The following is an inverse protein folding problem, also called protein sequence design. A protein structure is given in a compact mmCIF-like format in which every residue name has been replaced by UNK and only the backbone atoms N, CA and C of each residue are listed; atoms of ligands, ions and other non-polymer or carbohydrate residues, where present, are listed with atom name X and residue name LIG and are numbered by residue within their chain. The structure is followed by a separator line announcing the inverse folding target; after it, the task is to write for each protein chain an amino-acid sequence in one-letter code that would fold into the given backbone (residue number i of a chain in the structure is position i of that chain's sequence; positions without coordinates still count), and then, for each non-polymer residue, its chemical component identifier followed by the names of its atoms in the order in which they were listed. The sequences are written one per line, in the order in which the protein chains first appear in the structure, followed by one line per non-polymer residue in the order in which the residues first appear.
data_IF_968653241566
#
_entry.id   IF_968653241566
#
_cell.length_a   1.000
_cell.length_b   1.000
_cell.length_c   1.000
_cell.angle_alpha   90.00
_cell.angle_beta   90.00
_cell.angle_gamma   90.00
#
_symmetry.space_group_name_H-M   'P 1'
#
loop_
_entity.id
_entity.type
_entity.pdbx_description
1 polymer ?
#
# COMPACT_ATOMS: atom_id res chain seq x y z
N UNK A 1 -10.91 14.94 26.31
CA UNK A 1 -10.56 13.26 26.24
C UNK A 1 -11.56 12.41 27.23
N UNK A 2 -11.49 11.78 26.56
CA UNK A 2 -12.97 10.73 26.89
C UNK A 2 -12.01 9.72 27.91
N UNK A 3 -13.21 9.77 29.25
CA UNK A 3 -12.25 8.72 30.47
C UNK A 3 -12.31 7.36 30.19
N UNK A 4 -12.56 6.97 28.83
CA UNK A 4 -12.50 5.51 28.36
C UNK A 4 -11.82 5.40 27.12
N UNK A 5 -10.95 4.90 26.96
CA UNK A 5 -10.38 4.04 25.56
C UNK A 5 -10.98 3.38 25.25
N UNK A 6 -10.99 3.87 23.64
CA UNK A 6 -11.45 3.04 22.62
C UNK A 6 -10.76 1.29 22.09
N UNK A 7 -11.35 0.47 22.55
CA UNK A 7 -10.89 -0.63 21.71
C UNK A 7 -11.30 -1.27 20.64
N UNK A 8 -10.56 -1.40 19.41
CA UNK A 8 -10.95 -1.48 17.98
C UNK A 8 -9.92 -2.80 18.04
N UNK A 9 -10.43 -3.87 17.51
CA UNK A 9 -9.82 -4.64 16.63
C UNK A 9 -9.42 -4.76 15.53
N UNK A 10 -8.11 -5.14 14.88
CA UNK A 10 -8.05 -5.04 13.93
C UNK A 10 -8.13 -5.79 12.61
N UNK A 11 -8.47 -5.61 11.56
CA UNK A 11 -8.98 -6.67 10.81
C UNK A 11 -8.24 -6.35 9.27
N UNK A 12 -7.77 -7.41 8.58
CA UNK A 12 -7.48 -6.84 7.45
C UNK A 12 -8.38 -8.36 6.52
N UNK A 13 -7.45 -7.93 4.73
CA UNK A 13 -8.37 -8.90 3.72
C UNK A 13 -7.09 -9.72 3.18
N UNK A 14 -6.66 -10.49 2.36
CA UNK A 14 -6.44 -11.34 1.63
C UNK A 14 -6.52 -10.07 0.28
N UNK A 15 -5.87 -9.87 -0.80
CA UNK A 15 -6.13 -9.21 -1.98
C UNK A 15 -6.98 -10.08 -2.52
N UNK A 16 -7.76 -9.52 -3.01
CA UNK A 16 -9.13 -9.69 -3.80
C UNK A 16 -8.71 -10.45 -5.19
N UNK A 17 -9.28 -11.51 -5.97
CA UNK A 17 -8.97 -11.81 -7.25
C UNK A 17 -9.28 -11.01 -8.36
N UNK A 18 -10.75 -10.20 -8.10
CA UNK A 18 -11.19 -8.87 -9.11
C UNK A 18 -12.02 -8.33 -8.30
N UNK A 19 -11.71 -7.13 -9.08
CA UNK A 19 -11.83 -5.51 -8.44
C UNK A 19 -13.12 -5.38 -9.39
N UNK A 20 -13.44 -5.49 -10.38
CA UNK A 20 -14.48 -5.21 -11.54
C UNK A 20 -15.41 -6.30 -11.67
N UNK A 21 -16.52 -5.72 -11.83
CA UNK A 21 -17.86 -6.87 -12.46
C UNK A 21 -18.70 -5.60 -13.36
N UNK A 22 -18.28 -5.85 -14.53
CA UNK A 22 -18.89 -5.24 -15.62
C UNK A 22 -18.98 -3.43 -15.68
N UNK A 23 -19.71 -2.83 -14.99
CA UNK A 23 -19.95 -1.80 -14.86
C UNK A 23 -19.30 -0.63 -13.58
N UNK A 24 -19.05 -2.00 -12.16
CA UNK A 24 -18.70 -1.76 -11.09
C UNK A 24 -17.29 -1.67 -11.00
N UNK A 25 -17.12 -1.01 -9.97
CA UNK A 25 -15.31 -0.99 -9.60
C UNK A 25 -15.25 -0.89 -8.18
N UNK A 26 -14.43 -1.97 -7.29
CA UNK A 26 -13.90 -1.53 -5.74
C UNK A 26 -12.91 -0.40 -5.69
N UNK A 27 -12.72 0.24 -4.90
CA UNK A 27 -11.14 1.34 -4.54
C UNK A 27 -11.87 1.12 -3.19
N UNK A 28 -10.11 1.41 -2.88
CA UNK A 28 -9.90 1.73 -1.07
C UNK A 28 -10.16 0.43 -0.23
N UNK A 29 -10.71 0.72 0.88
CA UNK A 29 -10.99 -0.32 2.25
C UNK A 29 -11.46 -1.35 1.36
N UNK A 30 -12.90 -1.34 0.63
CA UNK A 30 -13.84 -2.20 -0.31
C UNK A 30 -12.97 -3.35 -1.50
N UNK A 31 -11.51 -2.90 -1.78
CA UNK A 31 -10.39 -3.63 -2.33
C UNK A 31 -9.70 -3.77 -1.39
N UNK A 32 -8.61 -3.38 -1.14
CA UNK A 32 -7.40 -3.93 0.10
C UNK A 32 -7.18 -3.29 0.97
N UNK A 33 -8.27 -3.49 2.15
CA UNK A 33 -8.31 -3.29 3.40
C UNK A 33 -7.37 -3.86 4.11
N UNK A 34 -6.16 -3.32 4.48
CA UNK A 34 -5.10 -3.53 5.39
C UNK A 34 -4.50 -3.13 6.73
N UNK A 35 -3.86 -3.66 7.37
CA UNK A 35 -3.31 -3.22 8.90
C UNK A 35 -2.41 -1.83 9.29
N UNK A 36 -2.97 -1.02 9.72
CA UNK A 36 -2.64 0.32 10.11
C UNK A 36 -1.22 0.72 9.75
N UNK A 37 -0.23 -0.20 10.04
CA UNK A 37 1.50 -0.05 10.56
C UNK A 37 2.37 0.93 8.96
N UNK A 38 1.99 0.73 8.50
CA UNK A 38 2.35 1.92 7.32
C UNK A 38 1.76 3.39 7.18
N UNK A 39 0.71 3.29 7.90
CA UNK A 39 -0.60 4.65 7.24
C UNK A 39 -0.93 4.73 6.09
N UNK A 40 -0.71 3.43 5.28
CA UNK A 40 -0.68 3.51 3.46
C UNK A 40 -2.31 3.34 3.27
N UNK A 41 -3.49 2.92 3.87
CA UNK A 41 -4.81 2.47 3.27
C UNK A 41 -5.36 4.01 2.84
N UNK A 42 -5.41 5.43 3.25
CA UNK A 42 -5.78 6.34 2.74
C UNK A 42 -5.25 6.78 1.67
N UNK A 43 -4.07 6.82 1.77
CA UNK A 43 -2.75 7.21 0.81
C UNK A 43 -3.46 6.36 -0.54
N UNK A 44 -3.21 4.76 -0.54
CA UNK A 44 -3.94 3.97 -1.80
C UNK A 44 -5.18 4.05 -1.75
N UNK A 45 -5.82 4.51 -1.33
CA UNK A 45 -7.81 5.12 -1.70
C UNK A 45 -7.50 6.56 -2.43
N UNK A 46 -6.39 7.03 -2.34
CA UNK A 46 -6.50 8.34 -3.02
C UNK A 46 -5.34 7.95 -4.73
N UNK A 47 -4.84 7.33 -4.82
CA UNK A 47 -4.03 6.78 -5.78
C UNK A 47 -5.18 6.12 -6.44
N UNK A 48 -5.76 5.38 -6.06
CA UNK A 48 -6.94 4.75 -6.68
C UNK A 48 -7.73 5.36 -7.72
N UNK A 49 -8.40 6.51 -6.36
CA UNK A 49 -9.61 7.73 -6.95
C UNK A 49 -8.51 8.05 -8.27
N UNK A 50 -7.11 8.30 -8.50
CA UNK A 50 -6.42 9.53 -9.32
C UNK A 50 -6.38 8.27 -10.36
N UNK A 51 -5.63 7.47 -10.16
CA UNK A 51 -5.75 6.15 -11.33
C UNK A 51 -7.36 5.97 -11.81
N UNK A 52 -8.01 5.40 -11.32
CA UNK A 52 -9.34 5.30 -12.18
C UNK A 52 -9.90 6.74 -12.92
N UNK A 53 -10.11 7.85 -11.69
CA UNK A 53 -10.11 8.73 -12.76
C UNK A 53 -9.62 9.30 -14.55
N UNK A 54 -8.22 8.76 -14.53
CA UNK A 54 -7.34 8.94 -15.54
C UNK A 54 -7.88 8.14 -16.66
N UNK A 55 -7.45 7.08 -15.91
CA UNK A 55 -7.96 5.62 -16.75
C UNK A 55 -9.69 5.88 -17.73
N UNK A 56 -10.30 6.34 -16.86
CA UNK A 56 -11.66 7.13 -16.98
C UNK A 56 -11.74 7.79 -18.36
N UNK A 57 -10.64 8.77 -17.92
CA UNK A 57 -10.72 10.24 -19.08
C UNK A 57 -10.19 9.99 -20.15
N UNK A 58 -9.16 8.55 -20.31
CA UNK A 58 -8.34 8.20 -21.28
C UNK A 58 -9.51 7.33 -22.70
N UNK A 59 -10.44 6.95 -21.74
CA UNK A 59 -11.56 5.64 -22.49
C UNK A 59 -12.18 6.58 -23.43
N UNK A 60 -12.13 7.65 -23.38
CA UNK A 60 -13.37 8.12 -24.34
C UNK A 60 -14.98 8.06 -24.22
N UNK A 61 -15.37 7.42 -22.87
CA UNK A 61 -16.59 7.09 -22.85
C UNK A 61 -16.64 5.04 -22.60
N UNK A 62 -15.55 4.56 -23.12
CA UNK A 62 -15.40 2.79 -22.91
C UNK A 62 -14.88 2.84 -21.33
N UNK A 63 -16.57 2.56 -20.73
CA UNK A 63 -15.79 1.63 -19.25
C UNK A 63 -15.26 0.72 -19.05
N UNK A 64 -16.00 -0.29 -19.28
CA UNK A 64 -15.43 -1.38 -18.68
C UNK A 64 -14.04 -2.12 -18.96
N UNK A 65 -13.50 -1.75 -19.68
CA UNK A 65 -12.29 -1.55 -20.71
C UNK A 65 -11.22 -0.47 -19.24
N UNK A 66 -11.48 0.52 -19.20
CA UNK A 66 -11.55 1.07 -18.19
C UNK A 66 -11.48 1.15 -17.25
N UNK A 67 -12.11 0.77 -16.58
CA UNK A 67 -11.97 -0.10 -15.18
C UNK A 67 -11.47 -1.27 -14.79
N UNK A 68 -11.18 -2.20 -16.20
CA UNK A 68 -9.79 -3.20 -15.73
C UNK A 68 -8.61 -2.88 -15.94
N UNK A 69 -8.08 -1.69 -16.94
CA UNK A 69 -7.04 -1.14 -17.12
C UNK A 69 -6.70 -0.11 -15.63
N UNK A 70 -7.97 0.34 -14.89
CA UNK A 70 -7.91 0.55 -13.55
C UNK A 70 -6.91 -0.30 -12.59
N UNK A 71 -7.71 -2.05 -12.77
CA UNK A 71 -7.05 -2.51 -12.23
C UNK A 71 -6.10 -3.12 -12.30
N UNK A 72 -5.77 -3.46 -13.44
CA UNK A 72 -4.26 -3.88 -13.82
C UNK A 72 -3.00 -2.74 -13.32
N UNK A 73 -3.13 -1.92 -13.12
CA UNK A 73 -2.49 -1.04 -12.63
C UNK A 73 -2.20 -0.30 -11.18
N UNK A 74 -3.31 -1.02 -10.44
CA UNK A 74 -3.45 -0.85 -9.16
C UNK A 74 -3.61 -2.07 -8.07
N UNK A 75 -4.00 -3.02 -8.86
CA UNK A 75 -4.02 -4.75 -7.78
C UNK A 75 -2.82 -4.91 -7.02
N UNK A 76 -2.17 -5.37 -7.86
CA UNK A 76 -0.71 -5.59 -7.47
C UNK A 76 0.37 -4.41 -6.46
N UNK A 77 -0.03 -3.20 -6.38
CA UNK A 77 0.68 -2.22 -5.89
C UNK A 77 0.08 -2.13 -4.50
N UNK A 78 -1.56 -2.36 -4.29
CA UNK A 78 -2.30 -2.64 -3.15
C UNK A 78 -1.73 -3.72 -2.18
N UNK A 79 -1.85 -4.75 -3.32
CA UNK A 79 -1.43 -6.11 -2.52
C UNK A 79 -0.16 -6.09 -1.88
N UNK A 80 0.95 -5.74 -2.56
CA UNK A 80 2.29 -5.50 -2.12
C UNK A 80 2.39 -4.63 -0.66
N UNK A 81 1.96 -3.51 -0.79
CA UNK A 81 1.23 -2.72 0.53
C UNK A 81 0.76 -3.82 1.45
N UNK A 82 -0.31 -4.49 1.36
CA UNK A 82 -1.43 -5.15 2.37
C UNK A 82 -0.06 -6.11 2.87
N UNK A 83 0.31 -7.03 2.05
CA UNK A 83 1.84 -7.87 2.70
C UNK A 83 2.90 -6.93 3.09
N UNK A 84 3.30 -6.05 2.78
CA UNK A 84 4.26 -4.74 3.68
C UNK A 84 4.00 -4.81 5.46
N UNK A 85 2.49 -4.29 5.79
CA UNK A 85 1.76 -4.03 6.78
C UNK A 85 1.65 -5.36 7.23
N UNK A 86 1.30 -6.48 6.85
CA UNK A 86 1.60 -8.18 7.79
C UNK A 86 2.79 -8.50 7.98
N UNK A 87 3.80 -7.90 6.93
CA UNK A 87 5.12 -7.98 7.81
C UNK A 87 5.51 -6.87 8.99
N UNK A 88 4.94 -5.75 8.71
CA UNK A 88 5.53 -4.78 9.63
C UNK A 88 4.32 -5.32 11.07
N UNK A 89 3.79 -6.29 11.36
CA UNK A 89 3.03 -6.88 12.10
C UNK A 89 3.49 -7.17 13.22
N UNK A 90 4.50 -8.46 12.65
CA UNK A 90 5.17 -9.61 12.75
C UNK A 90 6.15 -9.24 13.25
N UNK A 91 7.04 -7.73 12.81
CA UNK A 91 7.85 -7.04 13.08
C UNK A 91 7.92 -6.40 14.50
N UNK A 92 6.89 -5.36 14.79
CA UNK A 92 6.44 -4.69 15.67
C UNK A 92 6.33 -5.74 16.65
N UNK A 93 5.72 -6.97 17.10
CA UNK A 93 5.24 -7.37 17.98
C UNK A 93 6.08 -9.06 18.26
N UNK A 94 7.31 -8.47 17.86
CA UNK A 94 8.12 -10.01 18.40
C UNK A 94 8.34 -9.86 19.93
N UNK A 95 7.93 -11.01 20.11
CA UNK A 95 8.17 -11.25 21.74
C UNK A 95 9.65 -12.09 22.03
N UNK A 96 10.29 -12.69 21.28
CA UNK A 96 11.91 -13.04 21.15
C UNK A 96 12.69 -12.35 21.75
N UNK A 97 13.24 -11.82 22.93
CA UNK A 97 14.31 -10.92 23.45
C UNK A 97 15.62 -10.85 22.05
N UNK A 98 15.82 -11.98 21.66
CA UNK A 98 17.21 -11.57 20.40
C UNK A 98 16.62 -10.97 19.21
N UNK A 99 15.48 -11.55 18.98
CA UNK A 99 14.82 -11.03 17.56
C UNK A 99 14.71 -9.19 18.29
N UNK A 100 14.42 -9.00 18.86
CA UNK A 100 13.87 -7.66 19.31
C UNK A 100 15.17 -6.75 19.13
N UNK A 101 16.47 -7.34 19.80
CA UNK A 101 17.57 -6.82 19.96
C UNK A 101 18.00 -6.80 18.43
N UNK A 102 18.07 -7.49 17.86
CA UNK A 102 18.45 -7.57 16.10
C UNK A 102 17.61 -6.59 15.60
N UNK A 103 16.70 -6.52 15.80
CA UNK A 103 15.33 -5.34 15.09
C UNK A 103 16.16 -4.14 15.69
N UNK A 104 15.99 -3.23 16.72
CA UNK A 104 16.51 -2.48 17.30
C UNK A 104 17.68 -2.38 16.65
N UNK A 105 18.69 -3.01 16.94
CA UNK A 105 20.05 -2.52 15.79
C UNK A 105 20.03 -1.97 14.67
N UNK A 106 19.22 -2.86 13.95
CA UNK A 106 18.99 -2.50 12.71
C UNK A 106 18.61 -1.34 12.01
N UNK A 107 17.37 -0.67 13.43
CA UNK A 107 16.78 -0.20 13.54
C UNK A 107 17.67 1.72 13.99
N UNK A 108 19.15 1.57 14.42
CA UNK A 108 19.76 2.36 15.28
C UNK A 108 20.77 2.44 14.27
N UNK A 109 21.20 1.62 13.26
CA UNK A 109 21.80 1.48 12.14
C UNK A 109 21.62 2.30 11.16
N UNK A 110 20.26 2.26 10.73
CA UNK A 110 19.41 2.80 10.01
C UNK A 110 19.30 4.62 9.84
N UNK A 111 19.12 4.59 11.56
CA UNK A 111 19.28 6.25 12.13
C UNK A 111 20.17 6.70 11.85
N UNK A 112 21.48 5.95 12.46
CA UNK A 112 22.71 6.94 11.88
C UNK A 112 23.05 7.01 10.43
N UNK A 113 22.64 5.98 10.05
CA UNK A 113 23.21 6.04 8.06
C UNK A 113 22.32 7.39 7.49
N UNK A 114 20.66 6.93 7.64
CA UNK A 114 20.39 7.64 7.00
C UNK A 114 19.29 9.02 7.89
N UNK A 115 19.85 8.92 9.19
CA UNK A 115 19.47 10.27 9.39
C UNK A 115 18.07 11.16 9.46
N UNK A 116 17.17 10.29 9.59
CA UNK A 116 15.41 10.49 9.37
C UNK A 116 15.11 10.68 8.00
N UNK A 117 16.13 10.43 6.83
CA UNK A 117 15.66 10.32 5.49
C UNK A 117 14.50 8.98 5.15
N UNK A 118 14.16 9.24 4.01
CA UNK A 118 13.84 7.52 3.73
C UNK A 118 14.59 6.64 3.38
N UNK A 119 14.26 5.42 3.86
CA UNK A 119 15.43 4.74 3.86
C UNK A 119 15.49 3.63 2.32
N UNK A 120 16.05 3.82 1.39
CA UNK A 120 15.84 2.66 0.42
C UNK A 120 14.60 1.89 -0.28
N UNK A 121 14.91 0.66 1.35
CA UNK A 121 13.82 -0.07 1.34
C UNK A 121 12.22 0.83 1.06
N UNK A 122 12.19 2.09 1.45
CA UNK A 122 10.69 2.95 1.79
C UNK A 122 11.01 3.19 0.22
N UNK A 123 11.67 3.98 -0.72
CA UNK A 123 11.58 4.42 -2.49
C UNK A 123 10.47 3.67 -3.00
N UNK A 124 9.94 2.31 -2.91
CA UNK A 124 8.98 1.74 -3.40
C UNK A 124 8.04 2.34 -3.25
N UNK A 125 7.83 2.57 -2.14
CA UNK A 125 6.46 3.17 -1.31
C UNK A 125 6.11 4.33 -1.39
N UNK A 126 6.53 5.55 -1.37
CA UNK A 126 6.89 6.50 -1.01
C UNK A 126 7.42 7.56 -2.43
N UNK A 127 8.40 7.09 -3.13
CA UNK A 127 8.69 7.31 -4.46
C UNK A 127 7.48 6.99 -5.91
N UNK A 128 6.53 6.65 -5.53
CA UNK A 128 5.27 5.81 -6.41
C UNK A 128 4.85 7.30 -7.01
N UNK A 129 4.51 7.13 -8.12
CA UNK A 129 4.24 8.46 -9.27
C UNK A 129 2.85 7.95 -9.82
N UNK A 130 1.39 8.56 -8.99
CA UNK A 130 0.76 8.13 -9.44
C UNK A 130 -0.11 8.49 -10.84
N UNK A 131 0.48 9.68 -11.29
CA UNK A 131 0.21 10.04 -12.77
C UNK A 131 0.67 9.07 -13.77
N UNK A 132 2.21 8.60 -13.50
CA UNK A 132 3.02 7.62 -14.51
C UNK A 132 2.27 6.68 -14.16
N UNK A 133 1.95 5.71 -13.09
CA UNK A 133 1.19 4.44 -13.30
C UNK A 133 -0.36 4.87 -14.03
N UNK A 134 -1.05 5.94 -13.87
CA UNK A 134 -1.78 5.64 -14.56
C UNK A 134 -2.30 5.57 -16.36
N UNK A 135 -0.62 6.37 -16.81
CA UNK A 135 0.26 5.79 -18.17
C UNK A 135 0.67 4.19 -18.38
N UNK A 136 0.31 3.70 -17.18
CA UNK A 136 1.63 2.55 -17.33
C UNK A 136 2.68 2.31 -17.57
N UNK A 137 3.51 3.74 -16.98
CA UNK A 137 4.89 3.56 -16.68
C UNK A 137 5.82 4.04 -15.30
N UNK A 138 4.66 3.56 -14.29
CA UNK A 138 5.39 3.53 -12.98
C UNK A 138 5.77 2.23 -12.59
N UNK A 139 6.94 1.27 -13.22
CA UNK A 139 6.82 -0.09 -12.71
C UNK A 139 8.20 -0.21 -12.22
N UNK A 140 9.14 0.90 -11.94
CA UNK A 140 10.47 1.08 -11.21
C UNK A 140 10.00 0.14 -9.99
N UNK A 141 9.26 0.86 -8.96
CA UNK A 141 9.26 0.23 -7.72
C UNK A 141 8.87 -1.43 -7.93
N UNK A 142 8.29 -2.02 -8.96
CA UNK A 142 8.49 -3.57 -8.88
C UNK A 142 9.60 -4.38 -8.58
N UNK A 143 10.83 -3.99 -8.83
CA UNK A 143 12.27 -3.95 -8.92
C UNK A 143 12.69 -3.80 -7.52
N UNK A 144 12.34 -2.65 -6.98
CA UNK A 144 12.99 -2.27 -5.50
C UNK A 144 12.46 -3.20 -4.18
N UNK A 145 13.13 -3.38 -3.78
CA UNK A 145 13.94 -3.82 -2.32
C UNK A 145 12.76 -3.06 -1.07
N UNK A 146 11.52 -4.49 -0.61
CA UNK A 146 11.08 -3.98 0.57
C UNK A 146 11.42 -4.44 1.75
N UNK A 147 11.03 -3.78 2.86
CA UNK A 147 11.52 -4.24 3.92
C UNK A 147 12.22 -5.51 4.76
#
# INVERSE_FOLDING_TARGET
MTDKPFVTALYDRAPLDSWINGRIALLGDSAHAMLPYHAQGAVQSMEDAWVLARTLQQSGGDIPPALERYQSLRKDRTARVQAQSQLAEKRFHMSDPEQVARRNQKFLHYDAQYQGTFLPQQEWLFGYDADKAALGTDDAWRALRAW
#
